data_IF_852532239876
#
_entry.id   IF_852532239876
#
_cell.length_a   1.000
_cell.length_b   1.000
_cell.length_c   1.000
_cell.angle_alpha   90.00
_cell.angle_beta   90.00
_cell.angle_gamma   90.00
#
_symmetry.space_group_name_H-M   'P 1'
#
loop_
_entity.id
_entity.type
_entity.pdbx_description
1 polymer ?
#
# COMPACT_ATOMS: atom_id res chain seq x y z
N UNK A 1 -20.87 13.77 -6.79
CA UNK A 1 -22.05 12.77 -7.21
C UNK A 1 -22.81 13.79 -6.26
N UNK A 2 -24.11 14.17 -5.90
CA UNK A 2 -24.99 14.32 -5.06
C UNK A 2 -25.74 13.61 -3.97
N UNK A 3 -25.43 13.81 -2.82
CA UNK A 3 -25.84 13.53 -1.68
C UNK A 3 -26.86 12.76 -1.57
N UNK A 4 -27.84 13.63 -2.23
CA UNK A 4 -29.64 13.47 -1.88
C UNK A 4 -29.73 11.98 -2.79
N UNK A 5 -29.11 11.73 -3.63
CA UNK A 5 -29.10 10.62 -4.68
C UNK A 5 -29.05 9.20 -3.98
N UNK A 6 -28.34 9.18 -2.58
CA UNK A 6 -28.17 7.69 -2.45
C UNK A 6 -29.31 6.98 -2.50
N UNK A 7 -29.14 6.07 -3.00
CA UNK A 7 -30.23 4.78 -2.96
C UNK A 7 -30.47 4.41 -1.53
N UNK A 8 -30.97 3.51 -1.22
CA UNK A 8 -31.45 2.86 0.15
C UNK A 8 -30.66 1.88 0.37
N UNK A 9 -29.66 1.24 1.21
CA UNK A 9 -28.47 0.12 1.52
C UNK A 9 -28.73 0.09 3.12
N UNK A 10 -28.28 -1.49 2.92
CA UNK A 10 -27.93 -1.83 4.62
C UNK A 10 -26.54 -1.42 5.26
N UNK A 11 -25.35 -1.36 3.80
CA UNK A 11 -24.37 -1.08 4.00
C UNK A 11 -23.80 0.29 2.89
N UNK A 12 -23.85 1.16 3.08
CA UNK A 12 -22.91 2.02 2.77
C UNK A 12 -20.95 2.70 2.93
N UNK A 13 -20.20 2.38 1.59
CA UNK A 13 -18.67 2.34 1.38
C UNK A 13 -18.55 4.20 1.15
N UNK A 14 -17.72 4.86 1.96
CA UNK A 14 -17.42 6.02 1.63
C UNK A 14 -15.80 5.54 0.92
N UNK A 15 -15.40 5.68 -0.42
CA UNK A 15 -14.48 5.56 -1.17
C UNK A 15 -13.58 7.24 -1.63
N UNK A 16 -13.48 7.86 -0.90
CA UNK A 16 -13.15 9.08 -1.16
C UNK A 16 -11.77 8.88 -0.59
N UNK A 17 -10.74 10.31 -1.28
CA UNK A 17 -9.49 10.71 -0.61
C UNK A 17 -9.16 10.46 1.41
N UNK A 18 -8.30 9.99 2.18
CA UNK A 18 -8.46 9.92 3.29
C UNK A 18 -8.56 11.59 3.96
N UNK A 19 -8.34 12.30 3.55
CA UNK A 19 -8.66 13.66 3.95
C UNK A 19 -10.03 13.78 4.09
N UNK A 20 -10.77 13.57 3.04
CA UNK A 20 -11.79 13.96 3.22
C UNK A 20 -12.89 13.27 3.35
N UNK A 21 -12.48 11.78 4.22
CA UNK A 21 -14.18 10.96 4.80
C UNK A 21 -14.42 11.69 5.93
N UNK A 22 -13.98 12.78 6.59
CA UNK A 22 -14.46 12.76 7.89
C UNK A 22 -15.65 13.88 6.97
N UNK A 23 -15.51 14.66 6.56
CA UNK A 23 -16.08 15.76 5.34
C UNK A 23 -17.65 15.24 5.44
N UNK A 24 -17.29 14.36 4.27
CA UNK A 24 -17.63 13.76 3.29
C UNK A 24 -19.05 12.84 4.54
N UNK A 25 -18.59 12.00 5.23
CA UNK A 25 -19.44 11.49 6.57
C UNK A 25 -20.38 12.17 7.06
N UNK A 26 -19.50 13.84 7.31
CA UNK A 26 -20.89 14.40 7.56
C UNK A 26 -22.11 15.15 7.15
N UNK A 27 -22.01 14.91 5.86
CA UNK A 27 -22.97 15.65 5.31
C UNK A 27 -24.25 14.45 4.30
N UNK A 28 -23.74 13.56 4.59
CA UNK A 28 -24.54 12.13 3.97
C UNK A 28 -25.98 11.80 4.97
N UNK A 29 -26.97 11.56 4.40
CA UNK A 29 -28.26 11.51 4.76
C UNK A 29 -28.48 9.95 5.24
N UNK A 30 -27.42 9.39 5.64
CA UNK A 30 -27.58 7.70 6.04
C UNK A 30 -28.37 7.89 7.27
N UNK A 31 -29.45 7.00 7.25
CA UNK A 31 -30.22 6.31 8.40
C UNK A 31 -29.08 5.42 9.12
N UNK A 32 -29.43 5.48 11.01
CA UNK A 32 -29.10 5.07 11.78
C UNK A 32 -28.67 3.75 11.40
N UNK A 33 -29.90 3.35 10.85
CA UNK A 33 -29.91 1.54 11.19
C UNK A 33 -28.90 1.01 9.97
N UNK A 34 -28.10 1.71 9.37
CA UNK A 34 -27.46 1.23 8.20
C UNK A 34 -26.18 1.21 8.30
N UNK A 35 -25.12 0.18 8.12
CA UNK A 35 -23.69 0.00 8.39
C UNK A 35 -23.05 1.14 7.50
N UNK A 36 -22.24 2.66 7.45
CA UNK A 36 -21.62 3.14 7.21
C UNK A 36 -20.06 3.01 7.10
N UNK A 37 -18.90 2.29 6.52
CA UNK A 37 -17.52 2.14 6.53
C UNK A 37 -16.88 3.16 5.59
N UNK A 38 -15.91 3.32 5.72
CA UNK A 38 -15.05 3.73 4.93
C UNK A 38 -14.08 2.55 4.21
N UNK A 39 -13.31 3.11 3.38
CA UNK A 39 -12.01 2.23 2.84
C UNK A 39 -10.77 3.14 2.90
N UNK A 40 -10.28 3.84 3.91
CA UNK A 40 -9.05 4.45 3.72
C UNK A 40 -8.35 3.80 4.91
N UNK A 41 -6.78 3.57 5.01
CA UNK A 41 -6.25 2.61 5.48
C UNK A 41 -5.24 3.44 6.62
N UNK A 42 -5.72 4.78 6.45
CA UNK A 42 -4.79 4.90 7.79
C UNK A 42 -5.70 6.26 8.55
N UNK A 43 -6.97 6.09 7.75
CA UNK A 43 -8.33 6.87 8.87
C UNK A 43 -8.31 5.97 9.96
N UNK A 44 -8.68 6.14 11.00
CA UNK A 44 -9.51 5.37 12.25
C UNK A 44 -10.98 5.65 12.24
N UNK A 45 -11.84 4.23 12.60
CA UNK A 45 -12.77 3.80 12.58
C UNK A 45 -13.57 4.94 12.85
N UNK A 46 -13.74 6.25 13.84
CA UNK A 46 -14.20 7.09 15.14
C UNK A 46 -14.03 8.32 13.93
N UNK A 47 -13.58 8.33 12.76
CA UNK A 47 -13.85 9.53 11.52
C UNK A 47 -15.34 9.26 11.33
N UNK A 48 -15.87 7.91 11.47
CA UNK A 48 -17.34 8.18 11.18
C UNK A 48 -18.02 7.96 12.73
N UNK A 49 -17.76 8.80 13.54
CA UNK A 49 -17.96 8.70 14.94
C UNK A 49 -20.06 9.21 15.29
N UNK A 50 -20.45 9.86 13.60
CA UNK A 50 -21.60 10.31 14.09
C UNK A 50 -22.66 9.22 13.77
N UNK A 51 -22.13 8.17 13.08
CA UNK A 51 -22.86 6.60 12.69
C UNK A 51 -22.95 6.08 14.10
N UNK A 52 -23.85 5.32 14.35
CA UNK A 52 -23.68 4.59 15.46
C UNK A 52 -23.26 3.08 15.01
N UNK A 53 -23.88 2.83 13.37
CA UNK A 53 -23.25 1.50 12.83
C UNK A 53 -21.83 1.80 12.22
N UNK A 54 -20.71 2.27 12.79
CA UNK A 54 -19.74 2.08 11.89
C UNK A 54 -18.79 1.58 11.76
N UNK A 55 -18.36 1.20 10.54
CA UNK A 55 -16.77 0.31 9.97
C UNK A 55 -15.52 1.12 9.20
N UNK A 56 -14.64 -0.12 9.14
CA UNK A 56 -13.93 -0.07 8.48
C UNK A 56 -13.61 -0.74 7.18
N UNK A 57 -13.72 -0.78 5.82
CA UNK A 57 -13.96 -1.79 4.83
C UNK A 57 -12.27 -1.55 3.96
N UNK A 58 -11.60 -1.84 4.07
CA UNK A 58 -9.94 -1.65 3.67
C UNK A 58 -9.71 -2.43 2.78
N UNK A 59 -9.55 -2.56 1.50
CA UNK A 59 -9.29 -3.37 0.46
C UNK A 59 -8.19 -2.89 0.20
N UNK A 60 -6.75 -3.98 0.63
CA UNK A 60 -5.52 -3.78 0.33
C UNK A 60 -4.97 -4.04 -0.62
N UNK A 61 -4.88 -2.67 -1.47
CA UNK A 61 -4.26 -2.62 -2.73
C UNK A 61 -4.45 -1.06 -3.74
N UNK A 62 -3.33 -1.47 -4.68
CA UNK A 62 -3.25 -0.09 -5.42
C UNK A 62 -4.49 0.06 -6.40
N UNK A 63 -5.23 0.56 -6.41
CA UNK A 63 -6.42 1.04 -7.38
C UNK A 63 -5.82 1.84 -8.87
N UNK A 64 -5.56 1.64 -9.92
CA UNK A 64 -5.68 2.64 -11.25
C UNK A 64 -7.29 2.64 -11.64
N UNK A 65 -7.45 3.91 -12.21
CA UNK A 65 -8.69 4.06 -12.89
C UNK A 65 -8.63 3.33 -14.04
N UNK A 66 -9.60 2.47 -14.81
CA UNK A 66 -9.73 1.58 -16.17
C UNK A 66 -8.89 0.60 -15.64
N UNK A 67 -8.47 0.25 -15.14
CA UNK A 67 -7.96 -1.10 -14.87
C UNK A 67 -8.89 -1.94 -14.19
N UNK A 68 -9.15 -3.46 -14.32
CA UNK A 68 -9.60 -4.41 -13.85
C UNK A 68 -8.99 -5.13 -12.72
N UNK A 69 -9.27 -5.38 -11.32
CA UNK A 69 -9.22 -6.39 -10.70
C UNK A 69 -9.63 -7.24 -10.09
N UNK A 70 -9.21 -8.51 -10.44
CA UNK A 70 -9.88 -9.94 -9.34
C UNK A 70 -10.05 -9.31 -8.17
N UNK A 71 -11.40 -8.57 -7.51
CA UNK A 71 -11.26 -8.52 -6.25
C UNK A 71 -11.46 -9.80 -5.60
N UNK A 72 -11.51 -11.09 -5.87
CA UNK A 72 -11.67 -12.14 -4.72
C UNK A 72 -10.10 -12.25 -4.11
N UNK A 73 -9.19 -12.04 -4.85
CA UNK A 73 -7.39 -12.21 -4.72
C UNK A 73 -7.30 -10.90 -3.71
N UNK A 74 -8.07 -9.72 -3.46
CA UNK A 74 -7.27 -8.80 -2.62
C UNK A 74 -7.91 -8.70 -1.30
N UNK A 75 -6.84 -8.62 -0.44
CA UNK A 75 -7.10 -8.61 0.80
C UNK A 75 -8.04 -8.00 1.35
N UNK A 76 -8.70 -7.81 2.39
CA UNK A 76 -9.82 -6.78 3.11
C UNK A 76 -10.10 -7.00 4.67
N UNK A 77 -8.93 -5.63 5.00
CA UNK A 77 -9.32 -5.46 6.69
C UNK A 77 -10.36 -4.88 6.93
N UNK A 78 -11.14 -5.30 7.70
CA UNK A 78 -12.00 -4.84 8.43
C UNK A 78 -12.31 -4.70 9.92
N UNK A 79 -12.66 -3.52 10.57
CA UNK A 79 -12.91 -2.66 11.82
C UNK A 79 -14.38 -2.41 11.68
N UNK A 80 -14.99 -2.64 13.18
CA UNK A 80 -15.95 -2.23 13.56
C UNK A 80 -16.39 -1.56 15.15
N UNK A 81 -16.92 -0.47 14.96
CA UNK A 81 -16.79 0.22 16.60
C UNK A 81 -17.70 -0.58 17.78
N UNK A 82 -18.30 -1.58 17.33
CA UNK A 82 -18.76 -2.70 18.25
C UNK A 82 -18.57 -3.79 17.73
N UNK A 83 -18.89 -4.89 18.59
CA UNK A 83 -18.45 -6.17 18.23
C UNK A 83 -19.64 -7.04 17.82
N UNK A 84 -20.66 -6.14 17.76
CA UNK A 84 -21.78 -7.14 17.25
C UNK A 84 -22.15 -6.78 15.62
N UNK A 85 -21.23 -5.98 15.01
CA UNK A 85 -21.27 -5.79 13.82
C UNK A 85 -20.43 -6.58 13.03
N UNK A 86 -19.25 -6.91 13.72
CA UNK A 86 -18.19 -7.52 13.37
C UNK A 86 -19.10 -8.97 11.93
N UNK A 87 -19.67 -9.73 12.43
CA UNK A 87 -19.78 -10.61 11.83
C UNK A 87 -20.94 -10.59 10.51
N UNK A 88 -21.49 -9.35 10.23
CA UNK A 88 -22.20 -8.53 9.31
C UNK A 88 -21.35 -8.01 8.57
N UNK A 89 -20.00 -7.07 8.92
CA UNK A 89 -18.90 -6.28 8.00
C UNK A 89 -18.15 -7.68 7.59
N UNK A 90 -17.80 -8.69 8.10
CA UNK A 90 -16.94 -10.10 7.77
C UNK A 90 -17.66 -10.74 6.58
N UNK A 91 -19.03 -10.99 6.86
CA UNK A 91 -19.75 -11.89 5.64
C UNK A 91 -19.97 -10.84 4.18
N UNK A 92 -20.28 -9.71 4.59
CA UNK A 92 -20.46 -9.35 3.23
C UNK A 92 -18.74 -9.02 2.49
N UNK A 93 -17.64 -9.06 3.68
CA UNK A 93 -16.24 -8.43 2.89
C UNK A 93 -16.03 -10.34 1.90
N UNK A 94 -16.46 -11.10 2.88
CA UNK A 94 -16.06 -12.52 3.20
C UNK A 94 -16.69 -12.76 0.84
N UNK A 95 -17.80 -11.88 0.44
CA UNK A 95 -18.71 -12.38 -0.76
C UNK A 95 -17.75 -11.12 -1.93
N UNK A 96 -17.11 -11.10 -1.34
CA UNK A 96 -15.69 -10.11 -2.32
C UNK A 96 -14.59 -10.53 -2.33
N UNK A 97 -14.24 -11.39 -1.33
CA UNK A 97 -12.51 -11.38 -1.32
C UNK A 97 -12.43 -13.08 -0.42
N UNK A 98 -11.97 -13.66 -0.67
CA UNK A 98 -10.72 -14.85 0.11
C UNK A 98 -10.36 -14.23 1.44
N UNK A 99 -9.43 -13.45 1.61
CA UNK A 99 -8.79 -12.99 2.29
C UNK A 99 -9.21 -12.17 2.81
N UNK A 100 -10.06 -12.16 4.08
CA UNK A 100 -10.54 -11.20 4.91
C UNK A 100 -9.88 -11.12 6.46
N UNK A 101 -9.41 -10.12 6.91
CA UNK A 101 -8.81 -9.70 8.13
C UNK A 101 -9.46 -9.19 9.11
N UNK A 102 -9.89 -8.94 10.47
CA UNK A 102 -9.85 -8.44 11.43
C UNK A 102 -8.66 -7.47 11.84
N UNK A 103 -8.87 -6.43 11.47
CA UNK A 103 -7.63 -5.35 11.88
C UNK A 103 -8.09 -3.93 12.96
N UNK A 104 -7.52 -3.83 14.02
CA UNK A 104 -8.20 -2.32 14.52
C UNK A 104 -7.07 -1.25 13.98
N UNK A 105 -7.63 -0.31 14.45
CA UNK A 105 -6.65 1.07 13.47
C UNK A 105 -5.06 1.06 13.52
N UNK A 106 -4.75 0.56 14.87
CA UNK A 106 -2.93 -0.09 14.70
C UNK A 106 -2.45 -0.86 14.11
N UNK A 107 -3.12 -2.01 13.90
CA UNK A 107 -2.70 -3.11 12.57
C UNK A 107 -2.90 -2.85 11.72
N UNK A 108 -3.83 -1.90 11.30
CA UNK A 108 -4.23 -1.72 10.01
C UNK A 108 -3.33 -0.70 9.62
N UNK A 109 -2.98 0.22 10.56
CA UNK A 109 -1.94 1.31 10.21
C UNK A 109 -0.45 0.69 9.86
N UNK A 110 0.35 -0.44 10.39
CA UNK A 110 1.18 -1.08 10.11
C UNK A 110 1.05 -2.01 8.86
N UNK A 111 0.14 -2.14 8.50
CA UNK A 111 0.05 -2.92 7.36
C UNK A 111 -0.45 -2.15 5.93
N UNK A 112 -0.68 -1.27 6.28
CA UNK A 112 -0.78 0.43 5.26
C UNK A 112 0.58 0.42 5.42
N UNK A 113 1.42 0.67 6.31
CA UNK A 113 2.67 1.49 6.13
C UNK A 113 3.55 0.20 5.04
N UNK A 114 3.07 -0.84 6.06
CA UNK A 114 4.12 -2.08 5.03
C UNK A 114 3.60 -2.21 3.37
N UNK A 115 2.62 -1.89 3.31
CA UNK A 115 1.98 -1.60 1.44
C UNK A 115 2.92 -0.75 1.17
N UNK A 116 3.33 1.21 1.56
CA UNK A 116 3.90 2.05 1.27
C UNK A 116 5.22 1.24 1.06
N UNK A 117 6.18 0.42 1.66
CA UNK A 117 7.14 0.22 2.09
C UNK A 117 7.30 -1.10 0.27
N UNK A 118 6.49 -1.69 0.12
CA UNK A 118 6.47 -3.00 -1.04
C UNK A 118 5.55 -2.67 -2.53
N UNK A 119 5.56 -1.13 -2.61
CA UNK A 119 4.32 -0.36 -3.63
C UNK A 119 4.87 0.77 -3.66
N UNK A 120 4.65 1.98 -3.13
CA UNK A 120 4.98 3.08 -3.26
C UNK A 120 6.39 3.18 -3.06
N UNK A 121 7.28 2.74 -2.42
CA UNK A 121 8.89 3.17 -2.61
C UNK A 121 9.15 2.18 -3.90
N UNK A 122 9.09 0.57 -3.32
CA UNK A 122 9.46 0.09 -4.78
C UNK A 122 8.94 0.82 -6.12
N UNK A 123 7.82 1.56 -6.51
CA UNK A 123 7.53 2.46 -7.25
C UNK A 123 8.20 3.00 -7.41
N UNK A 124 8.70 4.44 -6.46
CA UNK A 124 9.57 5.38 -6.96
C UNK A 124 10.98 4.55 -7.27
N UNK A 125 11.65 3.78 -6.34
CA UNK A 125 13.08 3.49 -6.80
C UNK A 125 13.06 2.90 -8.40
N UNK A 126 11.84 2.32 -8.72
CA UNK A 126 11.77 2.02 -10.36
C UNK A 126 12.12 3.14 -11.43
N UNK A 127 11.28 4.34 -10.83
CA UNK A 127 11.39 5.94 -11.31
C UNK A 127 12.94 6.31 -11.62
N UNK A 128 13.32 6.48 -9.90
CA UNK A 128 14.80 6.60 -10.06
C UNK A 128 16.04 5.90 -10.74
N UNK A 129 15.75 4.68 -10.71
CA UNK A 129 16.68 3.45 -11.82
C UNK A 129 16.25 4.54 -13.46
N UNK A 130 15.06 4.15 -13.78
CA UNK A 130 14.82 5.36 -14.80
C UNK A 130 15.57 6.64 -15.92
N UNK A 131 15.09 7.43 -14.47
CA UNK A 131 15.77 8.54 -14.43
C UNK A 131 17.76 8.70 -14.68
N UNK A 132 18.04 7.61 -14.12
CA UNK A 132 19.53 7.37 -13.93
C UNK A 132 20.06 6.72 -15.32
N UNK A 133 18.80 6.14 -16.22
CA UNK A 133 19.34 6.14 -17.41
C UNK A 133 18.79 7.06 -18.65
N UNK A 134 18.33 7.47 -18.08
CA UNK A 134 17.86 8.65 -19.46
C UNK A 134 18.93 9.90 -19.11
N UNK A 135 19.30 10.10 -18.59
CA UNK A 135 20.82 10.81 -18.10
C UNK A 135 21.92 10.41 -19.04
N UNK A 136 21.81 9.09 -18.76
CA UNK A 136 23.06 8.36 -20.03
C UNK A 136 22.52 8.23 -21.50
N UNK A 137 21.34 8.75 -21.69
CA UNK A 137 20.86 8.55 -22.78
C UNK A 137 20.14 7.71 -23.39
N UNK A 138 19.92 6.60 -22.45
CA UNK A 138 19.02 5.03 -22.52
C UNK A 138 17.58 4.96 -22.05
N UNK A 139 17.34 4.20 -23.10
CA UNK A 139 15.58 4.01 -22.73
C UNK A 139 15.53 3.25 -21.34
N UNK A 140 14.66 3.96 -20.35
CA UNK A 140 14.43 3.59 -19.14
C UNK A 140 13.66 1.66 -19.24
N UNK A 141 13.13 1.81 -20.81
CA UNK A 141 12.85 0.33 -20.82
C UNK A 141 13.33 -0.67 -20.85
N UNK A 142 14.80 -0.44 -20.69
CA UNK A 142 15.79 -1.65 -20.17
C UNK A 142 15.42 -2.33 -19.18
N UNK A 143 14.73 -1.41 -18.16
CA UNK A 143 14.84 -1.99 -16.87
C UNK A 143 13.80 -3.18 -17.04
N UNK A 144 12.53 -3.30 -17.62
CA UNK A 144 11.69 -3.82 -17.70
C UNK A 144 11.49 -5.52 -17.51
N UNK A 145 12.38 -6.26 -18.09
CA UNK A 145 13.08 -7.56 -18.09
C UNK A 145 12.88 -7.71 -16.82
N UNK A 146 14.30 -6.88 -16.17
CA UNK A 146 14.84 -6.99 -14.55
C UNK A 146 14.32 -6.81 -13.76
N UNK A 147 13.46 -5.77 -13.63
CA UNK A 147 12.01 -5.34 -12.63
C UNK A 147 11.54 -6.76 -12.81
N UNK A 148 10.84 -7.50 -13.52
CA UNK A 148 9.67 -8.48 -13.86
C UNK A 148 10.62 -9.40 -13.08
N UNK A 149 11.94 -9.50 -13.46
CA UNK A 149 12.46 -10.52 -13.02
C UNK A 149 12.88 -10.76 -11.40
N UNK A 150 13.45 -9.44 -11.13
CA UNK A 150 13.26 -9.30 -9.80
C UNK A 150 12.07 -9.43 -8.61
N UNK A 151 11.09 -9.32 -8.89
CA UNK A 151 9.51 -9.40 -8.52
C UNK A 151 8.98 -10.37 -8.52
N UNK A 152 9.67 -11.75 -9.34
CA UNK A 152 9.09 -12.41 -9.62
C UNK A 152 9.88 -13.66 -8.62
N UNK A 153 11.25 -12.89 -8.62
CA UNK A 153 12.13 -13.57 -7.10
C UNK A 153 11.70 -13.46 -6.16
N UNK A 154 11.17 -12.47 -6.04
CA UNK A 154 10.91 -12.07 -4.71
C UNK A 154 9.36 -12.34 -4.40
N UNK A 155 8.56 -12.79 -5.14
CA UNK A 155 7.47 -13.66 -4.58
C UNK A 155 7.65 -14.85 -4.46
N UNK A 156 8.53 -15.42 -5.46
CA UNK A 156 8.88 -17.19 -5.32
C UNK A 156 9.71 -17.07 -3.64
N UNK A 157 9.93 -16.56 -3.09
CA UNK A 157 11.32 -16.39 -1.92
C UNK A 157 10.40 -16.58 -0.76
N UNK A 158 10.66 -17.76 0.03
CA UNK A 158 10.14 -17.35 1.51
C UNK A 158 10.52 -16.04 2.55
N UNK A 159 11.55 -15.18 2.03
CA UNK A 159 11.85 -14.42 2.33
C UNK A 159 12.36 -13.11 1.01
N UNK A 160 12.00 -12.30 0.53
CA UNK A 160 12.60 -10.98 -0.38
C UNK A 160 14.02 -11.23 0.02
N UNK A 161 14.76 -10.87 1.00
CA UNK A 161 15.94 -10.31 1.19
C UNK A 161 16.92 -11.48 1.06
N UNK A 162 16.17 -12.95 1.06
CA UNK A 162 17.23 -14.01 0.11
C UNK A 162 17.99 -13.96 -1.12
N UNK A 163 16.90 -13.38 -2.04
CA UNK A 163 17.52 -12.98 -3.04
C UNK A 163 18.33 -12.07 -3.83
N UNK A 164 18.37 -10.87 -2.63
CA UNK A 164 19.15 -10.07 -2.37
C UNK A 164 20.51 -10.13 -3.07
N UNK A 165 20.73 -9.29 -3.80
CA UNK A 165 22.08 -9.59 -4.73
C UNK A 165 22.65 -8.00 -4.90
N UNK A 166 24.09 -7.81 -4.72
CA UNK A 166 25.12 -6.46 -4.88
C UNK A 166 25.36 -5.92 -3.51
N UNK A 167 24.78 -4.96 -2.85
CA UNK A 167 25.26 -4.54 -1.80
C UNK A 167 25.26 -5.60 -0.66
N UNK A 168 24.85 -6.87 -0.73
CA UNK A 168 24.61 -7.75 0.59
C UNK A 168 26.90 -8.05 0.68
N UNK A 169 27.06 -7.73 -0.37
CA UNK A 169 28.55 -8.98 -0.95
C UNK A 169 29.34 -7.38 -0.13
N UNK A 170 29.33 -6.30 0.42
CA UNK A 170 30.17 -5.02 0.51
C UNK A 170 31.23 -4.54 -0.19
N UNK A 171 30.86 -4.61 -1.31
CA UNK A 171 31.67 -4.34 -3.10
C UNK A 171 31.71 -2.76 -2.42
N UNK A 172 32.51 -2.41 -1.57
CA UNK A 172 32.53 -0.62 -1.43
C UNK A 172 33.73 0.01 -2.84
N UNK A 173 33.52 -0.54 -3.43
CA UNK A 173 34.89 0.05 -4.72
C UNK A 173 33.55 0.04 -5.67
N UNK A 174 32.49 -0.86 -5.82
CA UNK A 174 31.53 -0.51 -7.11
C UNK A 174 30.69 0.74 -6.56
N UNK A 175 30.28 0.87 -4.95
CA UNK A 175 29.12 1.87 -4.28
C UNK A 175 30.32 2.95 -4.70
N UNK A 176 31.63 3.14 -4.34
CA UNK A 176 32.67 4.57 -4.90
C UNK A 176 32.18 4.69 -6.29
N UNK A 177 32.17 3.53 -7.17
CA UNK A 177 31.73 4.21 -8.26
C UNK A 177 30.57 4.92 -8.74
N UNK A 178 29.29 3.66 -8.00
CA UNK A 178 28.23 4.77 -8.45
C UNK A 178 28.26 5.97 -7.46
N UNK A 179 28.79 6.00 -6.41
CA UNK A 179 28.57 7.44 -5.92
C UNK A 179 28.86 8.60 -6.85
N UNK A 180 29.84 8.27 -7.45
CA UNK A 180 30.61 9.16 -8.55
C UNK A 180 29.55 10.01 -9.36
N UNK A 181 29.26 8.28 -10.05
CA UNK A 181 28.37 8.78 -11.14
C UNK A 181 26.78 9.79 -10.40
N UNK A 182 26.61 9.48 -9.18
CA UNK A 182 25.38 10.60 -8.83
C UNK A 182 25.96 11.59 -8.36
N UNK A 183 27.44 12.11 -8.08
CA UNK A 183 27.66 13.33 -7.62
C UNK A 183 27.06 14.94 -7.99
N UNK A 184 26.18 15.07 -9.05
CA UNK A 184 25.63 16.01 -8.94
C UNK A 184 24.29 16.07 -8.53
N UNK A 185 24.18 14.79 -7.67
CA UNK A 185 22.35 14.83 -7.20
C UNK A 185 22.70 14.42 -5.69
N UNK A 186 22.32 14.95 -5.21
CA UNK A 186 22.83 14.75 -3.34
C UNK A 186 21.62 13.70 -2.91
N UNK A 187 20.81 14.19 -3.31
CA UNK A 187 19.27 13.25 -2.78
C UNK A 187 19.60 11.96 -3.46
N UNK A 188 19.76 11.93 -4.58
CA UNK A 188 19.81 10.64 -5.18
C UNK A 188 21.06 9.65 -4.71
N UNK A 189 21.97 10.50 -4.63
CA UNK A 189 23.51 9.93 -3.43
C UNK A 189 23.04 9.03 -2.12
N UNK A 190 22.40 10.01 -1.78
CA UNK A 190 21.58 9.94 -0.22
C UNK A 190 20.71 8.47 -0.05
N UNK A 191 19.49 8.77 -0.99
CA UNK A 191 19.05 7.68 -1.57
C UNK A 191 19.84 6.34 -1.44
N UNK A 192 20.31 6.57 -2.24
CA UNK A 192 21.60 5.09 -2.43
C UNK A 192 22.29 4.67 -1.41
N UNK A 193 22.79 5.44 -0.69
CA UNK A 193 23.88 5.13 0.86
C UNK A 193 22.73 4.40 1.59
N UNK A 194 21.57 4.73 1.83
CA UNK A 194 20.63 4.76 2.85
C UNK A 194 20.13 3.59 2.64
N UNK A 195 19.64 3.17 1.21
CA UNK A 195 19.21 1.72 0.52
C UNK A 195 20.37 0.74 0.95
N UNK A 196 21.47 0.72 0.37
CA UNK A 196 22.42 0.36 0.51
C UNK A 196 22.68 -0.14 1.87
N UNK A 197 23.00 0.87 2.55
CA UNK A 197 22.88 0.12 4.09
C UNK A 197 21.82 -0.37 4.80
N UNK A 198 20.89 -0.09 4.60
CA UNK A 198 19.76 -1.24 4.63
C UNK A 198 19.74 -2.55 4.41
N UNK A 199 20.07 -2.68 2.97
CA UNK A 199 20.47 -3.79 2.88
C UNK A 199 21.34 -4.87 3.41
N UNK A 200 22.56 -4.49 3.41
CA UNK A 200 23.39 -5.00 4.19
C UNK A 200 23.06 -5.39 5.53
N UNK A 201 22.88 -4.15 6.27
CA UNK A 201 22.25 -4.94 7.81
C UNK A 201 21.11 -5.79 7.88
N UNK A 202 20.35 -5.55 7.16
CA UNK A 202 19.19 -6.80 6.97
C UNK A 202 19.32 -8.25 5.93
N UNK A 203 20.82 -8.05 5.71
CA UNK A 203 21.28 -8.97 5.05
C UNK A 203 21.92 -10.06 6.00
N UNK A 204 22.79 -9.53 7.22
CA UNK A 204 23.05 -9.72 8.60
C UNK A 204 22.59 -10.32 9.49
N UNK A 205 21.03 -9.97 9.76
CA UNK A 205 20.68 -10.56 10.75
C UNK A 205 19.80 -12.03 10.29
N UNK A 206 19.97 -12.45 8.96
CA UNK A 206 19.29 -13.32 7.83
C UNK A 206 19.92 -14.30 8.01
N UNK A 207 21.54 -13.82 8.10
CA UNK A 207 23.09 -15.27 7.87
C UNK A 207 23.08 -15.65 9.28
#
# INVERSE_FOLDING_TARGET
>A
SDPSRLARADIYLIAVSDAAVAEVASSLPIDAAAVVAHTAGSVPVDALARFPRRAVFYPFQTFTKGREVDFSEIPILVETASPDLRGEVETFARCLSRTVLYADSALRGQVHLAGVFACNFANHLFELGGEVLRRAGVSADLLRPLIAETTAKALAAARPAAVQTGPVRGDLPTQERHLRLLADDALLSDIYRLITQSIWETSRKIS
#
